data_IF_335709713248
#
_entry.id   IF_335709713248
#
_cell.length_a   1.000
_cell.length_b   1.000
_cell.length_c   1.000
_cell.angle_alpha   90.00
_cell.angle_beta   90.00
_cell.angle_gamma   90.00
#
_symmetry.space_group_name_H-M   'P 1'
#
loop_
_entity.id
_entity.type
_entity.pdbx_description
1 polymer ?
#
# COMPACT_ATOMS: atom_id res chain seq x y z
N UNK A 1 1.73 7.00 -0.24
CA UNK A 1 0.13 8.24 0.02
C UNK A 1 0.24 8.63 1.31
N UNK A 2 -0.66 9.70 1.07
CA UNK A 2 -1.20 9.92 2.75
C UNK A 2 -2.42 10.15 2.84
N UNK A 3 -3.22 9.29 3.66
CA UNK A 3 -4.37 9.15 3.92
C UNK A 3 -4.74 8.74 5.49
N UNK A 4 -6.07 9.51 6.27
CA UNK A 4 -6.50 9.02 7.40
C UNK A 4 -4.88 9.02 8.52
N UNK A 5 -4.44 10.22 8.63
CA UNK A 5 -3.55 10.27 9.67
C UNK A 5 -1.94 9.70 9.16
N UNK A 6 -2.23 8.27 8.28
CA UNK A 6 -1.04 7.36 7.63
C UNK A 6 -0.66 7.82 6.52
N UNK A 7 0.84 7.27 6.23
CA UNK A 7 1.40 7.38 5.22
C UNK A 7 1.12 5.68 4.70
N UNK A 8 0.82 5.78 3.51
CA UNK A 8 0.90 4.25 2.85
C UNK A 8 1.79 3.72 1.59
N UNK A 9 2.17 2.69 2.05
CA UNK A 9 3.15 2.38 1.29
C UNK A 9 3.34 1.26 0.38
N UNK A 10 3.42 1.20 -0.85
CA UNK A 10 3.03 0.09 -1.68
C UNK A 10 4.34 -0.73 -1.71
N UNK A 11 4.63 -2.38 -1.24
CA UNK A 11 5.50 -3.41 -1.00
C UNK A 11 5.50 -4.24 -2.50
N UNK A 12 6.93 -4.17 -3.08
CA UNK A 12 7.23 -4.60 -3.89
C UNK A 12 7.29 -6.63 -3.82
N UNK A 13 8.73 -6.38 -3.43
CA UNK A 13 9.17 -8.12 -2.65
C UNK A 13 8.67 -8.59 -1.79
N UNK A 14 7.82 -7.39 -0.42
CA UNK A 14 7.30 -7.77 0.41
C UNK A 14 5.80 -8.00 0.16
N UNK A 15 5.27 -7.97 -0.71
CA UNK A 15 4.10 -8.02 -1.14
C UNK A 15 2.50 -7.98 -0.55
N UNK A 16 2.48 -6.65 0.34
CA UNK A 16 1.98 -6.19 1.24
C UNK A 16 1.82 -4.47 1.11
N UNK A 17 0.64 -3.63 1.68
CA UNK A 17 0.29 -2.45 1.58
C UNK A 17 0.54 -2.32 3.17
N UNK A 18 1.62 -1.53 3.23
CA UNK A 18 2.09 -1.19 4.89
C UNK A 18 1.09 0.07 5.03
N UNK A 19 0.47 0.63 5.84
CA UNK A 19 0.25 1.49 7.17
C UNK A 19 1.36 2.10 8.21
N UNK A 20 1.18 3.09 7.82
CA UNK A 20 2.55 3.56 8.80
C UNK A 20 2.08 4.87 9.74
N UNK A 21 1.04 5.28 10.65
CA UNK A 21 0.29 5.65 11.01
C UNK A 21 1.54 7.19 12.00
N UNK A 22 1.31 7.99 11.67
CA UNK A 22 2.11 9.79 11.65
C UNK A 22 1.50 10.36 13.06
N UNK A 23 2.16 10.72 14.04
CA UNK A 23 1.60 11.20 15.15
C UNK A 23 1.87 12.81 14.92
N UNK A 24 2.55 13.13 14.18
CA UNK A 24 2.27 14.80 13.72
C UNK A 24 3.60 15.15 14.66
N UNK A 25 3.86 14.93 15.18
CA UNK A 25 5.00 15.38 16.10
C UNK A 25 6.39 14.44 15.62
N UNK A 26 7.36 15.43 14.77
CA UNK A 26 8.45 14.60 14.59
C UNK A 26 9.54 14.01 15.48
N UNK A 27 9.49 14.51 16.65
CA UNK A 27 10.00 13.84 17.28
C UNK A 27 9.34 12.41 18.67
N UNK A 28 8.24 11.73 18.14
CA UNK A 28 7.12 10.75 18.77
C UNK A 28 6.73 10.13 17.60
N UNK A 29 7.44 9.79 16.19
CA UNK A 29 6.87 9.03 14.97
C UNK A 29 7.82 8.05 14.80
N UNK A 30 6.95 6.39 14.56
CA UNK A 30 5.34 7.19 13.87
C UNK A 30 4.88 7.32 15.39
N UNK A 31 3.60 7.10 15.50
CA UNK A 31 2.17 7.16 16.09
C UNK A 31 2.37 5.41 17.10
N UNK A 32 2.55 4.52 16.29
CA UNK A 32 2.40 3.19 16.62
C UNK A 32 2.79 2.31 15.81
N UNK A 33 3.46 1.07 15.89
CA UNK A 33 3.90 0.46 15.04
C UNK A 33 3.04 0.03 13.54
N UNK A 34 3.97 -0.21 12.44
CA UNK A 34 3.66 -0.33 11.00
C UNK A 34 2.86 -1.38 11.17
N UNK A 35 1.58 -1.21 10.39
CA UNK A 35 0.81 -2.30 9.77
C UNK A 35 1.18 -2.69 8.57
N UNK A 36 0.63 -4.54 8.54
CA UNK A 36 0.65 -4.73 7.03
C UNK A 36 -0.48 -5.36 7.01
N UNK A 37 -0.95 -5.12 5.45
CA UNK A 37 -2.10 -5.61 4.93
C UNK A 37 -2.16 -6.02 3.22
N UNK A 38 -2.85 -6.99 2.78
CA UNK A 38 -2.93 -7.68 1.77
C UNK A 38 -2.15 -8.60 1.37
N UNK A 39 -1.39 -8.95 2.20
CA UNK A 39 -0.11 -9.60 2.29
C UNK A 39 0.18 -10.93 1.56
N UNK A 40 0.55 -10.88 0.47
CA UNK A 40 0.79 -12.09 -0.48
C UNK A 40 -0.47 -11.85 -1.73
N UNK A 41 -1.60 -11.08 -1.23
CA UNK A 41 -3.26 -11.48 -2.20
C UNK A 41 -3.00 -11.51 -3.20
N UNK A 42 -2.23 -9.95 -3.77
CA UNK A 42 -2.17 -9.32 -5.23
C UNK A 42 -0.75 -9.41 -5.38
N UNK A 43 0.03 -10.50 -5.04
CA UNK A 43 1.47 -9.96 -5.61
C UNK A 43 2.30 -8.64 -5.49
N UNK A 44 3.02 -8.82 -6.16
CA UNK A 44 3.56 -7.03 -6.09
C UNK A 44 3.23 -6.27 -6.49
N UNK A 45 3.14 -5.03 -4.94
CA UNK A 45 2.75 -3.68 -5.24
C UNK A 45 3.73 -2.92 -5.62
N UNK A 46 3.25 -1.65 -6.75
CA UNK A 46 4.15 -0.87 -7.01
C UNK A 46 3.98 0.55 -6.62
N UNK A 47 2.23 0.96 -6.76
CA UNK A 47 2.35 2.50 -6.62
C UNK A 47 1.03 2.56 -5.77
N UNK A 48 0.84 3.63 -4.81
CA UNK A 48 -0.20 3.92 -3.94
C UNK A 48 -0.22 5.59 -4.26
N UNK A 49 -1.54 5.44 -4.28
CA UNK A 49 -2.02 7.35 -4.17
C UNK A 49 -2.94 7.48 -3.87
N UNK A 50 -3.43 8.87 -3.47
CA UNK A 50 -4.84 9.07 -2.36
C UNK A 50 -5.99 9.08 -3.73
N UNK A 51 -6.84 8.99 -3.33
CA UNK A 51 -8.28 8.98 -4.20
C UNK A 51 -9.05 9.75 -3.47
N UNK A 52 -8.64 10.34 -2.29
CA UNK A 52 -9.78 11.48 -1.20
C UNK A 52 -10.21 10.27 -0.47
N UNK A 53 -10.95 11.50 0.66
CA UNK A 53 -10.88 10.64 1.80
C UNK A 53 -10.62 9.59 2.36
N UNK A 54 -11.13 8.50 2.47
CA UNK A 54 -10.80 7.32 2.85
C UNK A 54 -10.55 6.53 2.26
N UNK A 55 -9.87 6.80 0.43
CA UNK A 55 -9.44 5.75 -0.40
C UNK A 55 -8.38 5.92 -1.10
N UNK A 56 -8.26 5.09 -1.71
CA UNK A 56 -6.49 4.94 -2.00
C UNK A 56 -6.46 3.97 -3.74
N UNK A 57 -6.17 4.78 -4.80
CA UNK A 57 -5.79 3.66 -5.93
C UNK A 57 -4.35 2.79 -5.40
N UNK A 58 -3.94 1.71 -5.75
CA UNK A 58 -3.43 1.06 -5.75
C UNK A 58 -3.11 0.22 -7.22
N UNK A 59 -1.58 0.02 -7.65
CA UNK A 59 -0.98 -1.03 -8.71
C UNK A 59 -0.33 -2.29 -8.08
N UNK A 60 -0.61 -2.92 -8.69
CA UNK A 60 0.24 -4.21 -8.87
C UNK A 60 1.48 -3.97 -10.03
N UNK A 61 2.25 -5.22 -9.56
CA UNK A 61 3.74 -5.12 -10.49
C UNK A 61 4.00 -6.25 -10.62
N UNK A 62 3.21 -7.16 -11.15
CA UNK A 62 3.56 -8.81 -11.28
C UNK A 62 4.20 -9.39 -12.51
N UNK A 63 3.93 -8.07 -13.72
CA UNK A 63 4.50 -8.12 -15.12
C UNK A 63 5.96 -7.68 -14.75
N UNK A 64 6.30 -7.03 -14.01
CA UNK A 64 7.84 -6.49 -13.67
C UNK A 64 8.79 -7.59 -14.15
N UNK A 65 8.85 -8.63 -14.46
CA UNK A 65 9.85 -9.52 -14.89
C UNK A 65 10.39 -10.36 -13.20
N UNK A 66 9.68 -9.77 -11.71
CA UNK A 66 10.11 -10.74 -10.90
C UNK A 66 9.63 -11.01 -9.65
N UNK A 67 7.89 -11.18 -10.74
CA UNK A 67 6.75 -11.65 -9.67
C UNK A 67 6.28 -12.57 -10.78
N UNK A 68 5.35 -13.84 -10.30
CA UNK A 68 4.69 -14.79 -10.75
C UNK A 68 2.86 -14.01 -11.64
N UNK A 69 3.04 -13.83 -12.91
CA UNK A 69 2.02 -12.58 -13.31
C UNK A 69 0.79 -14.01 -13.23
N UNK A 70 -0.43 -13.67 -13.04
CA UNK A 70 -1.46 -14.68 -13.12
C UNK A 70 -2.50 -13.91 -14.16
N UNK A 71 -3.42 -14.44 -15.47
CA UNK A 71 -4.34 -13.64 -15.96
C UNK A 71 -5.22 -13.33 -15.67
N UNK A 72 -5.22 -11.41 -16.26
CA UNK A 72 -5.32 -10.28 -15.92
C UNK A 72 -4.64 -9.55 -14.57
N UNK A 73 -3.10 -9.90 -14.58
CA UNK A 73 -2.61 -8.67 -14.44
C UNK A 73 -1.76 -7.69 -15.26
N UNK A 74 -1.63 -6.38 -14.93
CA UNK A 74 -1.78 -5.76 -13.89
C UNK A 74 -2.77 -5.26 -13.40
N UNK A 75 -3.23 -4.88 -12.52
CA UNK A 75 -4.49 -4.25 -11.65
C UNK A 75 -4.40 -3.35 -11.55
N UNK A 76 -5.22 -1.89 -11.52
CA UNK A 76 -5.56 -0.89 -10.62
C UNK A 76 -6.46 -1.41 -9.92
N UNK A 77 -6.40 -1.36 -8.59
CA UNK A 77 -7.20 -1.50 -7.12
C UNK A 77 -7.94 -0.14 -6.52
N UNK A 78 -9.34 -0.20 -6.05
CA UNK A 78 -9.26 0.91 -5.09
C UNK A 78 -9.45 0.54 -3.79
N UNK A 79 -8.99 0.75 -2.89
CA UNK A 79 -9.27 0.21 -1.70
C UNK A 79 -9.51 1.26 -0.24
N UNK A 80 -10.25 0.73 0.43
CA UNK A 80 -11.05 2.00 1.47
C UNK A 80 -10.08 1.95 2.97
N UNK A 81 -9.94 2.64 3.56
CA UNK A 81 -8.79 2.58 4.44
C UNK A 81 -9.68 3.64 5.35
N UNK A 82 -9.50 2.55 6.89
CA UNK A 82 -9.71 3.28 8.18
C UNK A 82 -8.35 2.74 9.17
#
# INVERSE_FOLDING_TARGET
AYAQGSIWMAGLRGERLWRIPLSGDSGKEPLADPQSFLDEKHGRLRTVVGAGGDRLWLVTSNTDGRGEPTPGDDRILLVEVG
#
